data_IF_847547354765
#
_entry.id   IF_847547354765
#
_cell.length_a   1.000
_cell.length_b   1.000
_cell.length_c   1.000
_cell.angle_alpha   90.00
_cell.angle_beta   90.00
_cell.angle_gamma   90.00
#
_symmetry.space_group_name_H-M   'P 1'
#
loop_
_entity.id
_entity.type
_entity.pdbx_description
1 polymer ?
#
# COMPACT_ATOMS: atom_id res chain seq x y z
N UNK A 1 -60.02 1.14 -18.00
CA UNK A 1 -58.73 -0.08 -18.18
C UNK A 1 -57.91 0.10 -19.36
N UNK A 2 -58.25 0.95 -20.79
CA UNK A 2 -57.30 1.16 -21.79
C UNK A 2 -56.06 2.11 -21.19
N UNK A 3 -56.48 3.53 -20.69
CA UNK A 3 -55.67 4.40 -20.94
C UNK A 3 -54.70 3.91 -19.39
N UNK A 4 -55.50 3.03 -18.38
CA UNK A 4 -54.80 2.79 -17.30
C UNK A 4 -53.36 2.19 -17.88
N UNK A 5 -53.89 1.10 -19.18
CA UNK A 5 -53.00 -0.20 -19.12
C UNK A 5 -51.76 0.48 -19.66
N UNK A 6 -52.55 1.78 -20.77
CA UNK A 6 -51.16 2.58 -21.65
C UNK A 6 -50.62 3.20 -20.88
N UNK A 7 -50.70 3.94 -20.09
CA UNK A 7 -49.86 4.54 -19.06
C UNK A 7 -48.93 3.71 -18.38
N UNK A 8 -49.24 2.27 -17.56
CA UNK A 8 -48.61 1.29 -17.14
C UNK A 8 -47.44 0.78 -17.96
N UNK A 9 -47.55 0.44 -19.10
CA UNK A 9 -46.98 0.10 -20.78
C UNK A 9 -45.29 1.13 -20.76
N UNK A 10 -46.38 2.34 -20.96
CA UNK A 10 -45.24 3.74 -20.86
C UNK A 10 -44.06 3.72 -19.15
N UNK A 11 -44.61 3.55 -18.79
CA UNK A 11 -44.00 3.75 -17.75
C UNK A 11 -42.87 2.43 -17.11
N UNK A 12 -43.65 1.36 -17.47
CA UNK A 12 -42.10 -0.06 -17.44
C UNK A 12 -41.30 0.04 -18.54
N UNK A 13 -41.38 0.43 -20.08
CA UNK A 13 -40.73 1.28 -20.98
C UNK A 13 -39.67 2.15 -20.63
N UNK A 14 -40.08 3.29 -20.08
CA UNK A 14 -39.34 4.17 -19.07
C UNK A 14 -38.43 3.93 -18.79
N UNK A 15 -38.82 2.95 -17.47
CA UNK A 15 -37.76 2.36 -16.42
C UNK A 15 -36.87 1.46 -16.93
N UNK A 16 -37.71 0.37 -17.96
CA UNK A 16 -36.21 -0.58 -18.67
C UNK A 16 -35.16 0.19 -19.45
N UNK A 17 -35.94 1.67 -20.00
CA UNK A 17 -35.00 1.98 -20.80
C UNK A 17 -33.93 3.08 -20.33
N UNK A 18 -34.32 3.35 -18.58
CA UNK A 18 -33.43 3.93 -17.68
C UNK A 18 -32.20 3.26 -16.70
N UNK A 19 -32.85 1.44 -16.68
CA UNK A 19 -32.26 0.57 -16.46
C UNK A 19 -31.33 0.08 -16.87
N UNK A 20 -31.80 -0.10 -18.43
CA UNK A 20 -30.34 -0.48 -19.77
C UNK A 20 -29.49 0.98 -19.49
N UNK A 21 -29.86 2.13 -19.85
CA UNK A 21 -28.86 3.21 -19.80
C UNK A 21 -28.07 3.47 -19.26
N UNK A 22 -28.57 2.92 -17.36
CA UNK A 22 -27.61 3.33 -15.94
C UNK A 22 -26.45 1.94 -16.20
N UNK A 23 -27.04 0.13 -16.76
CA UNK A 23 -26.25 -0.58 -17.00
C UNK A 23 -25.08 -0.09 -17.71
N UNK A 24 -25.00 0.40 -19.35
CA UNK A 24 -24.55 0.72 -19.95
C UNK A 24 -23.23 1.59 -19.28
N UNK A 25 -23.57 2.73 -19.05
CA UNK A 25 -22.83 3.80 -18.37
C UNK A 25 -21.69 2.81 -17.20
N UNK A 26 -22.65 2.18 -16.58
CA UNK A 26 -22.11 1.46 -15.40
C UNK A 26 -20.47 0.43 -15.76
N UNK A 27 -20.86 -0.29 -17.01
CA UNK A 27 -20.33 -0.72 -17.97
C UNK A 27 -18.59 -0.02 -18.25
N UNK A 28 -19.24 1.31 -19.03
CA UNK A 28 -17.98 2.22 -19.36
C UNK A 28 -17.30 2.67 -18.20
N UNK A 29 -17.92 2.99 -16.93
CA UNK A 29 -17.63 3.88 -16.05
C UNK A 29 -16.66 2.57 -15.15
N UNK A 30 -17.00 1.37 -15.35
CA UNK A 30 -15.80 0.26 -14.40
C UNK A 30 -14.86 -0.33 -15.55
N UNK A 31 -15.27 -0.07 -16.85
CA UNK A 31 -14.36 -0.73 -17.82
C UNK A 31 -12.63 0.85 -17.69
N UNK A 32 -13.65 1.88 -17.44
CA UNK A 32 -12.49 3.11 -17.52
C UNK A 32 -11.54 2.78 -16.24
N UNK A 33 -12.41 2.64 -15.04
CA UNK A 33 -11.16 2.31 -13.54
C UNK A 33 -10.65 1.44 -14.08
N UNK A 34 -11.09 0.03 -14.22
CA UNK A 34 -9.89 -1.06 -14.73
C UNK A 34 -8.57 -0.30 -15.29
N UNK A 35 -8.77 0.29 -16.76
CA UNK A 35 -7.96 0.50 -17.16
C UNK A 35 -6.80 1.55 -16.68
N UNK A 36 -7.46 2.77 -15.94
CA UNK A 36 -6.73 3.16 -15.12
C UNK A 36 -5.79 2.64 -13.96
N UNK A 37 -6.09 1.50 -13.36
CA UNK A 37 -5.35 0.73 -12.56
C UNK A 37 -4.64 -0.23 -13.08
N UNK A 38 -3.20 0.70 -13.66
CA UNK A 38 -2.59 -0.06 -14.92
C UNK A 38 -1.57 -0.99 -14.39
N UNK A 39 -1.13 -1.22 -12.77
CA UNK A 39 -0.16 -2.21 -12.29
C UNK A 39 -0.73 -2.68 -11.05
N UNK A 40 -0.12 -3.58 -9.90
CA UNK A 40 -0.81 -4.11 -9.00
C UNK A 40 -0.93 -3.61 -8.04
N UNK A 41 0.03 -2.60 -7.66
CA UNK A 41 -0.06 -2.16 -6.49
C UNK A 41 -0.83 -0.39 -6.65
N UNK A 42 -1.49 -0.29 -7.62
CA UNK A 42 -2.85 0.74 -8.04
C UNK A 42 -3.96 -0.10 -7.91
N UNK A 43 -4.12 -1.55 -8.27
CA UNK A 43 -5.11 -2.16 -8.56
C UNK A 43 -5.27 -2.25 -6.72
N UNK A 44 -3.79 -3.09 -5.83
CA UNK A 44 -4.70 -3.25 -4.33
C UNK A 44 -4.76 -1.60 -3.33
N UNK A 45 -4.13 -0.73 -3.69
CA UNK A 45 -4.68 0.45 -3.18
C UNK A 45 -6.21 0.73 -3.56
N UNK A 46 -6.65 0.99 -4.84
CA UNK A 46 -8.00 1.07 -5.19
C UNK A 46 -9.14 0.27 -4.32
N UNK A 47 -8.66 -1.53 -4.49
CA UNK A 47 -9.06 -2.54 -3.35
C UNK A 47 -9.83 -1.70 -2.54
N UNK A 48 -8.84 -1.38 -1.64
CA UNK A 48 -8.70 -1.06 -0.14
C UNK A 48 -9.82 0.15 -0.19
N UNK A 49 -9.21 1.22 -1.26
CA UNK A 49 -10.09 2.78 -0.41
C UNK A 49 -10.98 2.98 -1.34
N UNK A 50 -11.71 2.06 -2.27
CA UNK A 50 -12.73 2.12 -2.97
C UNK A 50 -13.57 0.39 -2.76
N UNK A 51 -13.52 -0.28 -1.90
CA UNK A 51 -13.81 -1.41 -0.83
C UNK A 51 -15.27 -1.45 -1.74
N UNK A 52 -15.71 -2.52 -2.28
CA UNK A 52 -17.05 -3.03 -2.79
C UNK A 52 -17.52 -1.97 -4.02
N UNK A 53 -16.72 -0.94 -4.73
CA UNK A 53 -17.13 -0.08 -6.10
C UNK A 53 -17.20 -0.91 -6.88
N UNK A 54 -16.43 -1.47 -7.62
CA UNK A 54 -15.51 -2.43 -8.69
C UNK A 54 -16.55 -4.12 -7.80
N UNK A 55 -17.41 -4.36 -9.25
CA UNK A 55 -17.54 -5.94 -8.91
C UNK A 55 -16.60 -6.82 -9.33
N UNK A 56 -16.48 -8.06 -8.66
CA UNK A 56 -15.45 -8.50 -8.74
C UNK A 56 -13.78 -8.10 -8.40
N UNK A 57 -14.02 -7.02 -7.89
CA UNK A 57 -12.46 -6.92 -7.00
C UNK A 57 -12.74 -7.10 -5.87
N UNK A 58 -12.11 -7.94 -5.08
CA UNK A 58 -12.08 -8.27 -3.71
C UNK A 58 -10.99 -6.97 -3.13
N UNK A 59 -11.63 -7.10 -1.46
CA UNK A 59 -11.27 -5.80 -0.49
C UNK A 59 -9.76 -6.18 -0.37
N UNK A 60 -8.74 -5.38 -0.53
CA UNK A 60 -7.39 -5.26 -0.30
C UNK A 60 -6.96 -6.30 1.01
N UNK A 61 -7.48 -5.51 2.70
CA UNK A 61 -7.28 -6.16 3.68
C UNK A 61 -7.62 -7.64 3.47
N UNK A 62 -8.66 -7.83 3.30
CA UNK A 62 -9.29 -9.18 3.13
C UNK A 62 -8.84 -10.53 2.90
N UNK A 63 -7.91 -10.20 1.23
CA UNK A 63 -7.48 -11.06 0.68
C UNK A 63 -5.65 -11.22 1.16
N UNK A 64 -5.01 -10.20 2.10
CA UNK A 64 -3.81 -10.16 2.38
C UNK A 64 -4.32 -10.81 4.02
N UNK A 65 -5.11 -11.20 4.47
CA UNK A 65 -5.73 -11.54 5.75
C UNK A 65 -4.94 -10.14 6.68
N UNK A 66 -5.44 -9.14 6.19
CA UNK A 66 -5.56 -7.69 6.85
C UNK A 66 -6.74 -7.97 7.74
N UNK A 67 -6.62 -7.49 8.89
CA UNK A 67 -7.66 -7.16 9.96
C UNK A 67 -8.52 -6.57 9.01
N UNK A 68 -8.55 -5.26 9.14
CA UNK A 68 -10.11 -4.58 8.32
C UNK A 68 -9.85 -3.94 7.17
N UNK A 69 -11.17 -3.79 6.74
CA UNK A 69 -10.72 -3.11 5.44
C UNK A 69 -11.27 -1.47 5.70
N UNK A 70 -10.62 -0.27 5.33
CA UNK A 70 -10.87 0.94 5.46
C UNK A 70 -11.10 1.33 4.17
N UNK A 71 -12.75 1.92 3.89
CA UNK A 71 -13.48 2.50 2.77
C UNK A 71 -13.92 4.23 2.65
N UNK A 72 -12.30 4.75 2.79
CA UNK A 72 -11.91 6.27 3.22
C UNK A 72 -11.23 6.22 2.11
N UNK A 73 -11.04 6.96 1.28
CA UNK A 73 -10.18 7.40 -0.27
C UNK A 73 -9.87 8.96 0.33
N UNK A 74 -9.80 9.70 1.76
CA UNK A 74 -9.34 10.62 2.11
C UNK A 74 -8.52 10.76 3.29
N UNK A 75 -7.65 9.43 3.96
CA UNK A 75 -7.00 8.93 4.87
C UNK A 75 -5.88 7.93 4.19
N UNK A 76 -4.80 8.02 4.72
CA UNK A 76 -4.22 6.74 4.74
C UNK A 76 -4.28 5.88 5.97
N UNK A 77 -3.53 4.43 5.73
CA UNK A 77 -3.98 3.28 6.67
C UNK A 77 -3.15 2.88 6.63
N UNK A 78 -2.23 2.02 7.47
CA UNK A 78 -1.58 1.10 7.85
C UNK A 78 -2.23 0.09 8.63
N UNK A 79 -2.01 -1.29 7.85
CA UNK A 79 -2.98 -2.22 8.57
C UNK A 79 -1.78 -3.78 8.80
N UNK A 80 -1.25 -4.10 9.77
CA UNK A 80 -0.72 -5.34 10.29
C UNK A 80 -0.70 -6.49 9.35
N UNK A 81 -0.14 -7.21 8.62
CA UNK A 81 -0.10 -8.64 8.03
C UNK A 81 0.18 -10.05 9.08
N UNK A 82 -0.54 -10.75 9.08
CA UNK A 82 -0.18 -12.16 10.07
C UNK A 82 0.72 -12.69 9.19
N UNK A 83 1.84 -13.17 9.93
CA UNK A 83 2.80 -13.67 8.94
C UNK A 83 3.91 -14.75 9.41
N UNK A 84 3.45 -15.13 10.67
CA UNK A 84 4.58 -15.96 11.00
C UNK A 84 5.79 -15.52 11.64
N UNK A 85 5.80 -14.57 11.82
CA UNK A 85 6.89 -13.69 12.34
C UNK A 85 6.94 -13.32 13.87
N UNK A 86 8.34 -13.37 14.68
CA UNK A 86 8.59 -12.99 15.88
C UNK A 86 7.75 -12.04 16.27
N UNK A 87 7.68 -11.78 18.03
CA UNK A 87 7.02 -11.35 18.48
C UNK A 87 7.59 -9.47 18.28
N UNK A 88 9.17 -9.32 17.73
CA UNK A 88 9.63 -8.38 17.80
C UNK A 88 9.69 -7.92 16.19
N UNK A 89 8.76 -8.76 15.63
CA UNK A 89 8.93 -8.53 13.95
C UNK A 89 7.72 -8.07 13.45
N UNK A 90 7.17 -7.03 12.89
CA UNK A 90 6.18 -6.97 11.97
C UNK A 90 5.87 -6.49 10.43
N UNK A 91 4.95 -7.29 9.32
CA UNK A 91 5.02 -6.16 8.05
C UNK A 91 3.94 -5.60 8.16
N UNK A 92 3.57 -4.28 7.65
CA UNK A 92 2.65 -3.50 7.84
C UNK A 92 2.68 -2.96 6.61
N UNK A 93 1.29 -2.62 5.98
CA UNK A 93 1.09 -2.40 4.71
C UNK A 93 0.47 -0.67 4.70
N UNK A 94 0.66 0.42 4.20
CA UNK A 94 0.28 1.20 4.16
C UNK A 94 -0.65 1.92 2.90
N UNK A 95 -1.91 1.92 2.85
CA UNK A 95 -2.82 2.27 1.64
C UNK A 95 -3.40 3.62 2.02
N UNK A 96 -3.68 4.22 0.89
CA UNK A 96 -4.57 5.43 0.71
C UNK A 96 -4.61 6.14 -0.23
N UNK A 97 -5.08 7.63 0.08
CA UNK A 97 -5.19 9.02 -0.82
C UNK A 97 -3.61 9.24 -1.75
N UNK A 98 -3.92 9.80 -2.39
CA UNK A 98 -3.01 10.32 -3.70
C UNK A 98 -1.97 8.86 -4.05
N UNK A 99 -2.31 7.40 -4.39
CA UNK A 99 -2.33 6.29 -4.54
C UNK A 99 -1.08 5.69 -3.87
N UNK A 100 -1.31 6.35 -2.40
CA UNK A 100 -0.13 5.77 -1.38
C UNK A 100 -0.25 4.50 -1.19
N UNK A 101 1.28 3.36 -1.67
CA UNK A 101 1.49 2.19 -1.42
C UNK A 101 2.70 2.22 -0.18
N UNK A 102 2.79 1.79 0.61
CA UNK A 102 4.28 1.54 1.26
C UNK A 102 4.04 -0.16 2.18
N UNK A 103 5.07 -1.44 2.01
CA UNK A 103 5.59 -1.91 2.40
C UNK A 103 6.27 -2.28 3.66
N UNK A 104 5.85 -1.76 4.80
CA UNK A 104 7.09 -1.54 6.02
C UNK A 104 7.49 -2.83 6.46
N UNK A 105 8.76 -3.74 6.47
CA UNK A 105 9.24 -4.59 7.50
C UNK A 105 9.73 -3.51 8.48
N UNK A 106 9.08 -4.36 9.76
CA UNK A 106 9.96 -3.31 11.08
C UNK A 106 10.64 -4.05 12.14
N UNK A 107 11.30 -4.56 12.92
CA UNK A 107 12.27 -5.77 13.83
C UNK A 107 12.57 -4.60 14.79
N UNK A 108 12.37 -4.85 15.61
CA UNK A 108 13.08 -4.38 16.92
C UNK A 108 14.01 -5.25 17.27
N UNK A 109 15.58 -4.57 17.49
CA UNK A 109 16.56 -5.19 17.84
C UNK A 109 17.39 -5.19 19.15
N UNK A 110 17.78 -6.22 19.83
CA UNK A 110 18.24 -6.38 21.01
C UNK A 110 18.61 -4.85 22.04
N UNK A 111 19.26 -4.00 21.18
CA UNK A 111 19.55 -2.46 21.45
C UNK A 111 18.89 -1.65 22.01
N UNK A 112 17.59 -2.25 21.00
CA UNK A 112 16.64 -0.40 21.70
C UNK A 112 16.40 -0.01 20.37
N UNK A 113 17.25 -0.29 18.97
CA UNK A 113 16.77 0.32 18.01
C UNK A 113 16.28 -0.50 17.24
N UNK A 114 15.82 0.00 15.51
CA UNK A 114 14.77 -0.94 14.97
C UNK A 114 15.28 -0.41 13.42
N UNK A 115 15.09 -2.09 12.84
CA UNK A 115 15.59 -2.32 11.38
C UNK A 115 14.05 -2.13 10.37
N UNK A 116 14.16 -1.27 9.40
CA UNK A 116 13.56 -1.34 8.79
C UNK A 116 13.95 -1.82 7.29
N UNK A 117 12.83 -2.66 6.36
CA UNK A 117 12.97 -2.59 5.36
C UNK A 117 11.56 -2.40 5.02
N UNK A 118 12.04 -1.21 3.54
CA UNK A 118 10.35 -0.79 3.12
C UNK A 118 10.30 -0.75 1.83
N UNK A 119 9.51 -1.18 1.10
CA UNK A 119 8.67 -0.59 -0.36
C UNK A 119 8.15 0.38 -0.45
N UNK A 120 8.23 1.38 -1.13
CA UNK A 120 7.86 3.04 -1.16
C UNK A 120 7.67 2.97 -2.50
N UNK A 121 6.12 2.64 -3.10
CA UNK A 121 5.47 2.99 -4.55
C UNK A 121 5.12 4.38 -4.30
N UNK A 122 5.63 5.01 -5.94
CA UNK A 122 5.58 6.34 -6.49
C UNK A 122 6.15 5.61 -7.66
N UNK A 123 5.10 6.77 -8.71
CA UNK A 123 5.04 7.12 -10.27
C UNK A 123 5.24 5.40 -11.01
N UNK A 124 4.89 4.91 -10.09
CA UNK A 124 5.30 2.95 -11.33
C UNK A 124 6.44 3.06 -10.89
N UNK A 125 7.01 3.07 -9.65
CA UNK A 125 8.50 2.63 -8.68
C UNK A 125 8.11 1.98 -7.86
N UNK A 126 8.07 1.08 -7.61
CA UNK A 126 8.52 0.07 -5.93
C UNK A 126 9.66 0.28 -5.53
N UNK A 127 10.14 1.24 -5.29
CA UNK A 127 11.81 1.47 -4.75
C UNK A 127 11.81 1.01 -3.21
N UNK A 128 12.88 -0.17 -2.81
CA UNK A 128 12.88 -0.85 -1.52
C UNK A 128 13.89 0.34 -0.88
N UNK A 129 13.76 0.19 0.14
CA UNK A 129 14.67 1.02 1.41
C UNK A 129 15.10 0.17 2.41
N UNK A 130 16.19 0.25 2.67
CA UNK A 130 16.62 0.34 4.18
C UNK A 130 17.09 1.41 5.01
N UNK A 131 16.56 1.03 6.75
CA UNK A 131 16.94 1.89 7.57
C UNK A 131 17.33 1.50 8.95
N UNK A 132 18.12 1.44 9.36
CA UNK A 132 18.24 1.19 11.21
C UNK A 132 18.22 2.86 11.70
N UNK A 133 17.35 2.46 12.84
CA UNK A 133 16.78 3.64 13.62
C UNK A 133 16.77 3.44 14.96
N UNK A 134 16.67 4.54 16.02
CA UNK A 134 16.34 4.69 17.57
C UNK A 134 14.72 5.19 17.39
N UNK A 135 13.91 5.41 16.41
CA UNK A 135 12.91 5.62 16.21
C UNK A 135 11.97 4.54 15.86
N UNK A 136 10.67 4.20 16.21
CA UNK A 136 10.06 3.23 15.98
C UNK A 136 9.06 3.74 14.51
N UNK A 137 9.32 4.68 13.88
CA UNK A 137 8.87 4.90 12.47
C UNK A 137 9.56 5.40 11.75
N UNK A 138 9.56 4.62 10.74
CA UNK A 138 10.24 5.01 9.40
C UNK A 138 10.87 6.08 8.88
N UNK A 139 11.67 6.73 8.16
CA UNK A 139 11.89 7.54 6.88
C UNK A 139 11.34 7.48 5.99
N UNK A 140 10.91 6.30 5.61
CA UNK A 140 10.11 5.83 4.04
C UNK A 140 8.12 6.63 4.53
N UNK A 141 7.65 5.88 5.97
CA UNK A 141 6.91 6.43 5.84
C UNK A 141 6.66 8.23 6.57
N UNK A 142 7.25 8.90 7.21
CA UNK A 142 7.51 10.18 7.28
C UNK A 142 7.78 10.59 5.38
N UNK A 143 8.47 10.46 4.58
CA UNK A 143 8.30 10.85 3.24
C UNK A 143 7.14 10.83 3.16
N UNK A 144 6.70 9.65 2.89
CA UNK A 144 5.12 8.76 2.20
C UNK A 144 3.70 9.98 2.99
N UNK A 145 4.00 10.14 4.08
CA UNK A 145 3.40 11.36 4.68
C UNK A 145 3.60 12.79 4.66
N UNK A 146 4.73 13.22 4.25
CA UNK A 146 5.46 14.24 3.24
C UNK A 146 4.73 14.74 2.26
N UNK A 147 4.66 13.56 1.71
CA UNK A 147 4.38 13.96 0.23
C UNK A 147 2.79 13.88 -0.26
N UNK A 148 1.71 13.43 0.35
CA UNK A 148 0.21 13.85 0.72
C UNK A 148 0.26 15.10 1.35
N UNK A 149 0.66 15.37 2.38
CA UNK A 149 0.55 16.89 2.68
C UNK A 149 1.04 18.15 1.64
N UNK A 150 1.77 18.01 0.74
CA UNK A 150 2.16 18.89 0.00
C UNK A 150 1.18 19.15 -1.36
N UNK A 151 0.78 17.67 -1.26
CA UNK A 151 -0.02 17.48 -2.70
C UNK A 151 -1.68 18.38 -2.30
N UNK A 152 -2.11 18.14 -0.85
CA UNK A 152 -3.59 18.25 -0.35
C UNK A 152 -3.26 19.35 0.46
N UNK A 153 -2.26 20.23 0.85
CA UNK A 153 -2.45 21.31 1.53
C UNK A 153 -0.99 22.40 1.25
N UNK A 154 -0.04 22.07 0.97
CA UNK A 154 0.57 22.71 0.18
C UNK A 154 1.88 23.66 1.05
N UNK A 155 2.30 23.92 1.80
CA UNK A 155 2.42 24.96 2.73
C UNK A 155 3.66 24.43 3.76
N UNK A 156 4.00 22.98 3.92
CA UNK A 156 5.08 22.84 4.92
C UNK A 156 6.24 22.09 4.38
N UNK A 157 7.59 22.49 5.15
CA UNK A 157 8.33 21.99 5.07
C UNK A 157 9.01 20.89 5.01
N UNK A 158 10.18 19.88 4.21
CA UNK A 158 10.21 18.81 5.00
C UNK A 158 10.42 18.39 6.34
N UNK A 159 11.66 19.42 6.68
CA UNK A 159 12.34 19.20 8.03
C UNK A 159 10.79 19.81 9.35
N UNK A 160 10.46 20.42 8.84
CA UNK A 160 9.02 20.94 9.48
C UNK A 160 8.16 19.52 9.60
N UNK A 161 7.90 18.71 8.84
CA UNK A 161 6.73 18.01 8.72
C UNK A 161 7.60 16.68 9.00
N UNK A 162 8.76 16.36 8.97
CA UNK A 162 9.78 15.10 9.89
C UNK A 162 9.30 15.24 11.20
N UNK A 163 10.01 16.31 11.83
CA UNK A 163 9.87 16.75 13.35
C UNK A 163 8.16 16.32 13.63
N UNK A 164 7.38 17.25 13.30
CA UNK A 164 5.67 16.47 13.20
C UNK A 164 5.64 15.18 13.88
N UNK A 165 5.94 14.66 12.46
CA UNK A 165 5.83 13.27 12.08
C UNK A 165 6.36 12.13 13.35
N UNK A 166 7.80 12.95 13.53
CA UNK A 166 8.74 11.73 14.78
C UNK A 166 7.92 12.28 16.33
N UNK A 167 7.41 13.67 15.86
CA UNK A 167 6.91 14.02 17.62
C UNK A 167 5.87 12.89 18.05
N UNK A 168 5.33 11.99 17.07
CA UNK A 168 4.25 10.88 17.53
C UNK A 168 4.82 9.65 17.76
N UNK A 169 5.83 9.48 17.31
CA UNK A 169 7.25 8.17 17.13
C UNK A 169 7.41 8.08 19.08
N UNK A 170 8.41 6.98 19.13
CA UNK A 170 9.76 6.77 20.22
C UNK A 170 9.99 7.56 20.31
N UNK A 171 10.41 8.46 19.61
CA UNK A 171 11.74 9.43 20.03
C UNK A 171 11.78 11.38 20.22
N UNK A 172 10.13 11.42 20.18
CA UNK A 172 8.95 12.00 20.08
C UNK A 172 10.08 13.28 19.63
N UNK A 173 10.56 13.38 18.35
CA UNK A 173 11.25 14.01 17.81
C UNK A 173 11.97 13.53 16.70
N UNK A 174 13.01 14.40 16.17
CA UNK A 174 14.07 13.81 14.95
C UNK A 174 14.80 12.63 16.06
N UNK A 175 15.15 11.49 15.49
CA UNK A 175 15.74 10.50 15.68
C UNK A 175 17.43 11.05 15.33
N UNK A 176 18.07 11.05 16.48
CA UNK A 176 19.58 10.99 16.95
C UNK A 176 20.48 10.23 16.34
N UNK A 177 20.09 9.45 15.74
CA UNK A 177 20.70 8.00 15.23
C UNK A 177 19.37 7.19 13.78
N UNK A 178 20.32 7.32 13.03
CA UNK A 178 19.20 6.91 11.76
C UNK A 178 20.39 6.57 10.65
N UNK A 179 20.18 5.20 10.28
CA UNK A 179 21.42 4.69 9.26
C UNK A 179 20.50 4.48 8.03
N UNK A 180 20.63 5.08 6.73
CA UNK A 180 20.05 5.02 5.28
C UNK A 180 20.85 4.32 4.07
N UNK A 181 22.29 4.44 4.43
CA UNK A 181 23.34 3.63 3.64
C UNK A 181 23.38 1.88 4.01
N UNK A 182 23.02 1.80 2.81
CA UNK A 182 22.96 -0.28 2.93
C UNK A 182 24.24 -0.57 3.40
N UNK A 183 25.34 -0.05 3.18
CA UNK A 183 26.39 -0.66 3.59
C UNK A 183 27.07 -0.24 5.20
N UNK A 184 26.65 0.97 5.31
CA UNK A 184 26.46 1.38 6.74
C UNK A 184 25.57 0.51 7.51
N UNK A 185 24.66 0.03 7.29
CA UNK A 185 23.11 0.01 7.99
C UNK A 185 23.46 -1.79 7.98
N UNK A 186 24.43 -2.60 6.68
CA UNK A 186 25.08 -3.70 6.60
C UNK A 186 25.99 -4.26 7.89
N UNK A 187 27.14 -3.26 7.93
CA UNK A 187 28.28 -3.09 9.36
C UNK A 187 27.73 -2.98 10.52
N UNK A 188 26.23 -2.28 10.69
CA UNK A 188 25.30 -1.89 12.09
C UNK A 188 24.83 -3.42 12.24
N UNK A 189 24.37 -3.93 11.43
CA UNK A 189 23.53 -5.41 11.45
C UNK A 189 24.22 -6.61 11.79
N UNK A 190 25.39 -6.50 11.38
CA UNK A 190 26.48 -8.15 11.33
C UNK A 190 26.02 -8.91 12.75
N UNK A 191 26.31 -7.81 14.21
CA UNK A 191 26.52 -8.27 15.42
C UNK A 191 25.22 -9.11 15.71
N UNK A 192 24.17 -8.66 15.25
CA UNK A 192 22.82 -8.76 15.36
C UNK A 192 22.47 -10.38 14.30
N UNK A 193 23.18 -11.28 13.77
CA UNK A 193 23.41 -11.87 12.70
C UNK A 193 22.29 -11.46 11.43
N UNK A 194 22.24 -10.54 10.90
CA UNK A 194 21.47 -9.72 9.82
C UNK A 194 22.60 -9.29 8.94
N UNK A 195 22.84 -10.46 7.85
CA UNK A 195 23.31 -10.15 6.74
C UNK A 195 22.81 -9.82 5.68
N UNK A 196 23.57 -9.25 4.09
CA UNK A 196 22.83 -9.77 2.64
C UNK A 196 22.16 -10.51 2.54
N UNK A 197 22.35 -11.95 2.84
CA UNK A 197 21.89 -12.96 2.19
C UNK A 197 19.74 -12.79 3.30
N UNK A 198 20.12 -12.29 4.45
CA UNK A 198 19.08 -12.43 5.39
C UNK A 198 18.30 -11.54 5.13
N UNK A 199 18.85 -9.95 4.25
CA UNK A 199 18.01 -9.23 4.06
C UNK A 199 17.21 -9.33 2.80
N UNK A 200 17.55 -10.06 1.62
CA UNK A 200 17.55 -11.12 0.38
C UNK A 200 16.04 -11.68 1.13
N UNK A 201 16.52 -12.30 1.76
CA UNK A 201 15.66 -13.30 2.05
C UNK A 201 14.37 -12.53 2.59
N UNK A 202 14.45 -11.87 3.19
CA UNK A 202 13.13 -11.30 3.85
C UNK A 202 12.80 -10.18 2.96
N UNK A 203 13.29 -9.51 2.10
CA UNK A 203 12.67 -9.15 1.67
C UNK A 203 11.99 -9.74 0.83
N UNK A 204 12.58 -10.51 -0.43
CA UNK A 204 11.39 -11.79 -1.28
C UNK A 204 10.22 -11.95 -0.18
N UNK A 205 10.35 -12.37 1.17
CA UNK A 205 9.46 -12.89 1.87
C UNK A 205 8.28 -12.23 2.11
N UNK A 206 8.79 -10.97 2.23
CA UNK A 206 7.76 -9.48 2.74
C UNK A 206 7.19 -9.23 1.18
N UNK A 207 7.41 -9.03 -0.03
CA UNK A 207 7.14 -8.82 -0.87
C UNK A 207 5.96 -9.94 -1.63
N UNK A 208 6.93 -10.68 -1.82
CA UNK A 208 6.42 -12.00 -3.06
C UNK A 208 5.93 -13.08 -1.97
N UNK A 209 5.78 -13.83 -0.62
CA UNK A 209 5.01 -14.61 -0.17
C UNK A 209 3.75 -14.22 0.43
N UNK A 210 4.06 -12.85 1.37
CA UNK A 210 3.30 -12.03 2.35
C UNK A 210 2.07 -11.26 1.41
N UNK A 211 2.59 -10.13 0.51
CA UNK A 211 1.70 -8.94 0.02
C UNK A 211 0.69 -9.57 -1.19
N UNK A 212 1.88 -10.80 -2.61
CA UNK A 212 1.92 -10.14 -3.85
C UNK A 212 0.89 -11.91 -3.62
N UNK A 213 1.55 -12.88 -3.30
CA UNK A 213 0.72 -14.08 -3.58
C UNK A 213 -0.54 -14.21 -2.72
N UNK A 214 -0.83 -13.93 -2.09
CA UNK A 214 -2.21 -13.57 -1.63
C UNK A 214 -2.86 -12.86 -2.03
N UNK A 215 -2.63 -11.70 -2.65
CA UNK A 215 -2.92 -10.82 -3.26
C UNK A 215 -3.52 -11.89 -5.08
N UNK A 216 -2.81 -12.39 -4.93
CA UNK A 216 -3.30 -12.96 -6.71
C UNK A 216 -3.96 -14.46 -6.29
N UNK A 217 -3.84 -14.55 -5.39
CA UNK A 217 -4.70 -15.82 -4.96
C UNK A 217 -5.98 -15.63 -4.71
N UNK A 218 -6.31 -14.60 -4.07
CA UNK A 218 -7.92 -14.04 -3.29
C UNK A 218 -8.20 -13.12 -3.63
N UNK A 219 -7.51 -11.70 -4.49
CA UNK A 219 -7.95 -10.67 -4.93
C UNK A 219 -7.67 -10.26 -6.49
N UNK A 220 -6.41 -10.25 -7.27
CA UNK A 220 -6.22 -9.80 -8.37
C UNK A 220 -7.04 -10.79 -9.62
N UNK A 221 -7.57 -10.54 -10.46
CA UNK A 221 -7.91 -11.41 -11.66
C UNK A 221 -7.27 -11.02 -12.78
N UNK A 222 -6.09 -9.48 -12.96
CA UNK A 222 -5.57 -9.00 -13.83
C UNK A 222 -4.64 -9.56 -13.98
N UNK A 223 -3.64 -9.08 -12.77
CA UNK A 223 -2.05 -9.40 -12.35
C UNK A 223 -1.91 -10.65 -11.53
N UNK A 224 -0.67 -10.76 -11.85
CA UNK A 224 -0.07 -12.35 -11.38
C UNK A 224 2.00 -12.05 -10.96
N UNK A 225 2.50 -12.96 -10.89
CA UNK A 225 4.09 -12.82 -10.47
C UNK A 225 4.19 -12.87 -11.51
N UNK A 226 3.91 -13.68 -12.60
CA UNK A 226 4.55 -12.78 -14.56
C UNK A 226 4.36 -11.89 -14.61
N UNK A 227 3.02 -11.34 -14.24
CA UNK A 227 2.54 -10.27 -15.01
C UNK A 227 2.30 -9.13 -13.98
N UNK A 228 3.04 -8.09 -13.07
CA UNK A 228 2.99 -7.04 -12.31
C UNK A 228 2.01 -5.69 -12.81
N UNK A 229 2.04 -5.91 -14.29
CA UNK A 229 1.50 -4.59 -14.97
C UNK A 229 2.68 -3.71 -15.11
N UNK A 230 2.18 -2.22 -15.66
CA UNK A 230 3.26 -1.38 -15.92
C UNK A 230 3.73 -0.51 -14.61
N UNK A 231 4.77 -1.16 -14.15
CA UNK A 231 5.77 -1.20 -12.64
C UNK A 231 6.78 -1.47 -12.77
N UNK A 232 7.85 -0.32 -12.60
CA UNK A 232 9.27 -0.98 -12.46
C UNK A 232 9.44 -1.47 -10.36
N UNK A 233 9.99 -2.83 -10.12
CA UNK A 233 10.91 -3.39 -9.22
C UNK A 233 12.32 -2.94 -8.90
N UNK A 234 12.91 -1.45 -8.03
CA UNK A 234 13.87 -0.86 -7.50
C UNK A 234 14.19 -1.68 -6.54
N UNK A 235 14.78 -2.52 -6.45
CA UNK A 235 15.45 -3.52 -5.18
C UNK A 235 17.05 -2.92 -4.54
N UNK A 236 17.53 -3.21 -3.12
CA UNK A 236 18.54 -2.63 -2.92
C UNK A 236 19.47 -3.33 -3.80
N UNK A 237 20.49 -2.30 -4.55
CA UNK A 237 22.03 -2.59 -4.94
C UNK A 237 22.92 -3.05 -3.70
N UNK A 238 23.47 -4.44 -3.46
CA UNK A 238 24.43 -5.01 -3.17
C UNK A 238 25.76 -5.13 -4.11
N UNK A 239 26.77 -4.01 -3.85
CA UNK A 239 28.14 -4.05 -4.54
C UNK A 239 28.54 -5.81 -4.34
N UNK A 240 29.05 -6.36 -5.75
CA UNK A 240 29.54 -7.07 -5.74
C UNK A 240 31.38 -7.07 -5.22
#
# INVERSE_FOLDING_TARGET
>A
MKKFLKILVITILVFLTLFGLYRVYQKYYYKGVYESLTNVFLEMNYAETHSGILPSLADFSKAVDGGQSYRDKDITVGMSLESGLSESEIILVYVGIEETFLIEYRRALPDGRYLFIDYDYRDKILKQTIEVSESDQSLAYGLTGYRIEIKTRGELDLASYLKISYGFSSTKGLPNFQITNLNEALEYLKPHGIDEAWIKEKSHFMLYDVVLERWFKNGSQRYSVDNLGDVEIVSLSFSE
#
